data_IF_159358063110
#
_entry.id   IF_159358063110
#
_cell.length_a   1.000
_cell.length_b   1.000
_cell.length_c   1.000
_cell.angle_alpha   90.00
_cell.angle_beta   90.00
_cell.angle_gamma   90.00
#
_symmetry.space_group_name_H-M   'P 1'
#
loop_
_entity.id
_entity.type
_entity.pdbx_description
1 polymer ?
#
# COMPACT_ATOMS: atom_id res chain seq x y z
N UNK A 1 -47.61 34.15 37.76
CA UNK A 1 -45.92 34.45 37.68
C UNK A 1 -45.29 33.14 37.27
N UNK A 2 -45.68 32.23 37.15
CA UNK A 2 -45.08 30.54 37.21
C UNK A 2 -45.31 30.41 35.72
N UNK A 3 -46.54 30.77 34.71
CA UNK A 3 -46.66 30.50 33.68
C UNK A 3 -45.39 30.94 32.31
N UNK A 4 -45.39 31.83 32.54
CA UNK A 4 -43.92 33.18 31.81
C UNK A 4 -42.71 32.12 32.03
N UNK A 5 -42.49 31.79 33.33
CA UNK A 5 -40.80 30.44 33.39
C UNK A 5 -41.03 29.91 32.86
N UNK A 6 -42.33 28.88 32.40
CA UNK A 6 -42.27 27.75 32.06
C UNK A 6 -42.23 27.83 30.32
N UNK A 7 -42.83 28.98 30.22
CA UNK A 7 -42.84 29.01 28.27
C UNK A 7 -41.25 29.95 28.45
N UNK A 8 -40.77 30.13 29.04
CA UNK A 8 -38.95 30.38 28.62
C UNK A 8 -38.26 29.29 28.44
N UNK A 9 -39.01 28.45 29.43
CA UNK A 9 -38.21 27.35 29.69
C UNK A 9 -38.16 26.05 28.35
N UNK A 10 -39.26 26.53 28.01
CA UNK A 10 -39.44 25.30 26.69
C UNK A 10 -39.49 26.10 25.45
N UNK A 11 -39.45 27.37 25.11
CA UNK A 11 -38.65 28.15 23.82
C UNK A 11 -37.01 27.20 24.41
N UNK A 12 -36.29 27.13 25.41
CA UNK A 12 -35.09 27.52 25.87
C UNK A 12 -34.99 25.64 25.43
N UNK A 13 -35.88 24.79 26.04
CA UNK A 13 -35.49 23.47 25.54
C UNK A 13 -35.31 23.51 24.01
N UNK A 14 -36.69 23.68 23.38
CA UNK A 14 -36.77 23.64 22.02
C UNK A 14 -35.29 24.25 21.55
N UNK A 15 -34.92 25.17 21.44
CA UNK A 15 -33.63 25.78 21.29
C UNK A 15 -32.52 24.95 20.94
N UNK A 16 -32.19 24.14 21.99
CA UNK A 16 -31.35 23.54 22.64
C UNK A 16 -31.66 22.00 21.69
N UNK A 17 -32.68 21.14 21.20
CA UNK A 17 -32.94 20.21 20.65
C UNK A 17 -32.61 20.89 19.20
N UNK A 18 -32.80 21.56 18.46
CA UNK A 18 -32.62 22.10 17.09
C UNK A 18 -30.98 22.08 17.15
N UNK A 19 -30.25 22.82 18.10
CA UNK A 19 -28.69 22.59 18.16
C UNK A 19 -28.17 21.37 18.11
N UNK A 20 -28.94 20.70 19.10
CA UNK A 20 -28.26 19.26 19.02
C UNK A 20 -29.07 18.16 17.49
N UNK A 21 -29.63 18.61 16.82
CA UNK A 21 -30.44 18.12 15.54
C UNK A 21 -29.08 18.81 14.55
N UNK A 22 -28.93 19.88 14.84
CA UNK A 22 -27.64 20.57 13.54
C UNK A 22 -26.31 19.71 13.94
N UNK A 23 -26.34 19.15 14.91
CA UNK A 23 -25.02 18.61 14.82
C UNK A 23 -24.87 17.40 15.47
N UNK A 24 -25.80 16.04 14.98
CA UNK A 24 -25.90 15.02 14.62
C UNK A 24 -25.74 14.58 16.14
N UNK A 25 -25.88 15.45 17.53
CA UNK A 25 -25.55 14.36 18.15
C UNK A 25 -26.49 13.81 18.93
N UNK A 26 -26.01 12.70 19.61
CA UNK A 26 -26.81 11.87 20.16
C UNK A 26 -27.72 12.21 21.23
N UNK A 27 -29.25 12.01 21.70
CA UNK A 27 -29.84 12.32 22.26
C UNK A 27 -29.25 11.77 24.18
N UNK A 28 -29.83 12.71 24.87
CA UNK A 28 -29.29 12.74 26.36
C UNK A 28 -29.58 10.51 26.84
N UNK A 29 -28.06 9.78 26.53
CA UNK A 29 -28.33 8.19 26.74
C UNK A 29 -27.24 8.64 27.43
N UNK A 30 -27.51 7.69 28.67
CA UNK A 30 -27.08 7.40 29.90
C UNK A 30 -25.39 6.84 29.43
N UNK A 31 -24.71 7.11 30.44
CA UNK A 31 -23.30 7.41 30.32
C UNK A 31 -22.95 5.53 29.61
N UNK A 32 -23.53 4.41 30.31
CA UNK A 32 -23.74 3.21 29.87
C UNK A 32 -23.93 2.37 28.66
N UNK A 33 -24.64 3.19 28.14
CA UNK A 33 -25.67 3.13 26.58
C UNK A 33 -24.40 3.29 25.81
N UNK A 34 -23.86 4.93 26.18
CA UNK A 34 -22.82 4.96 24.75
C UNK A 34 -21.36 4.57 25.34
N UNK A 35 -21.03 3.68 26.15
CA UNK A 35 -19.75 2.90 26.18
C UNK A 35 -20.14 1.30 25.62
N UNK A 36 -21.71 0.88 25.51
CA UNK A 36 -21.98 -0.22 25.12
C UNK A 36 -22.74 -0.14 23.28
N UNK A 37 -22.34 0.95 23.30
CA UNK A 37 -22.81 1.27 21.63
C UNK A 37 -21.28 1.52 21.42
N UNK A 38 -20.24 2.20 21.81
CA UNK A 38 -19.07 2.03 21.77
C UNK A 38 -18.62 0.70 22.04
N UNK A 39 -18.16 -0.20 22.22
CA UNK A 39 -17.82 -1.19 22.34
C UNK A 39 -18.60 -2.30 21.43
N UNK A 40 -20.05 -2.38 21.25
CA UNK A 40 -20.46 -2.96 19.61
C UNK A 40 -19.82 -2.26 18.49
N UNK A 41 -19.65 -1.29 18.03
CA UNK A 41 -19.18 -0.80 16.60
C UNK A 41 -17.87 -1.14 16.63
N UNK A 42 -17.15 -1.36 18.02
CA UNK A 42 -15.66 -1.90 18.00
C UNK A 42 -15.76 -3.02 17.66
N UNK A 43 -16.82 -3.90 18.60
CA UNK A 43 -16.56 -5.70 17.99
C UNK A 43 -17.13 -5.60 16.48
N UNK A 44 -18.46 -5.21 15.89
CA UNK A 44 -18.54 -4.95 14.40
C UNK A 44 -17.63 -4.49 13.67
N UNK A 45 -16.72 -3.71 13.94
CA UNK A 45 -15.56 -3.41 12.76
C UNK A 45 -14.39 -4.25 12.57
N UNK A 46 -14.32 -5.41 14.18
CA UNK A 46 -13.14 -6.42 14.54
C UNK A 46 -14.19 -7.48 13.55
N UNK A 47 -15.26 -7.99 13.33
CA UNK A 47 -16.17 -8.69 12.81
C UNK A 47 -15.68 -9.26 11.34
N UNK A 48 -16.03 -7.38 10.78
CA UNK A 48 -16.27 -7.33 9.45
C UNK A 48 -14.68 -7.13 8.83
N UNK A 49 -13.68 -6.98 9.40
CA UNK A 49 -12.07 -7.14 9.07
C UNK A 49 -11.98 -8.78 9.26
N UNK A 50 -12.29 -9.58 9.69
CA UNK A 50 -12.33 -11.12 10.03
C UNK A 50 -13.22 -11.29 8.78
N UNK A 51 -14.06 -11.34 8.88
CA UNK A 51 -14.92 -11.99 7.47
C UNK A 51 -14.09 -11.17 5.97
N UNK A 52 -13.79 -10.16 5.51
CA UNK A 52 -13.12 -9.53 4.77
C UNK A 52 -11.65 -10.50 4.45
N UNK A 53 -11.31 -11.28 5.28
CA UNK A 53 -9.93 -11.89 6.00
C UNK A 53 -10.52 -12.93 5.16
N UNK A 54 -11.12 -13.32 5.86
CA UNK A 54 -11.71 -14.98 5.27
C UNK A 54 -11.86 -14.91 4.18
N UNK A 55 -12.91 -13.99 3.56
CA UNK A 55 -13.44 -14.56 2.44
C UNK A 55 -12.09 -13.78 0.91
N UNK A 56 -11.04 -13.40 1.79
CA UNK A 56 -10.20 -12.96 0.62
C UNK A 56 -9.15 -14.35 1.06
N UNK A 57 -9.18 -15.11 1.50
CA UNK A 57 -8.42 -16.34 1.94
C UNK A 57 -9.48 -17.72 0.92
N UNK A 58 -10.62 -17.37 1.04
CA UNK A 58 -11.66 -18.59 0.63
C UNK A 58 -11.48 -18.36 -0.66
N UNK A 59 -11.22 -16.90 -1.03
CA UNK A 59 -11.21 -16.42 -3.30
C UNK A 59 -9.25 -17.23 -3.62
N UNK A 60 -8.76 -16.81 -2.40
CA UNK A 60 -7.34 -17.47 -2.94
C UNK A 60 -7.67 -19.44 -3.25
N UNK A 61 -7.75 -19.92 -2.25
CA UNK A 61 -8.23 -21.28 -1.87
C UNK A 61 -8.77 -22.06 -3.15
N UNK A 62 -10.03 -21.40 -3.38
CA UNK A 62 -10.56 -21.72 -4.50
C UNK A 62 -9.87 -21.19 -6.20
N UNK A 63 -9.06 -20.27 -6.18
CA UNK A 63 -8.08 -20.08 -7.75
C UNK A 63 -7.08 -21.35 -7.19
N UNK A 64 -6.65 -21.56 -6.27
CA UNK A 64 -5.75 -22.54 -6.25
C UNK A 64 -5.84 -23.64 -6.46
N UNK A 65 -6.98 -25.02 -5.78
CA UNK A 65 -7.71 -25.84 -6.56
C UNK A 65 -8.25 -25.36 -8.09
N UNK A 66 -8.87 -24.57 -8.36
CA UNK A 66 -9.14 -24.59 -9.64
C UNK A 66 -7.84 -24.52 -10.58
N UNK A 67 -6.63 -24.41 -10.26
CA UNK A 67 -5.82 -24.43 -10.94
C UNK A 67 -4.86 -25.79 -10.99
N UNK A 68 -5.36 -26.42 -9.39
CA UNK A 68 -4.74 -27.71 -8.94
C UNK A 68 -5.68 -28.92 -10.07
N UNK A 69 -7.01 -28.52 -10.03
CA UNK A 69 -7.87 -29.65 -10.95
C UNK A 69 -7.50 -29.68 -12.87
N UNK A 70 -6.81 -28.31 -13.08
CA UNK A 70 -6.35 -28.43 -14.12
C UNK A 70 -5.32 -28.65 -14.69
N UNK A 71 -4.30 -29.31 -13.29
CA UNK A 71 -3.12 -29.65 -13.20
C UNK A 71 -3.11 -31.31 -13.15
N UNK A 72 -3.95 -31.87 -12.42
CA UNK A 72 -4.63 -33.01 -12.46
C UNK A 72 -5.14 -33.93 -14.04
N UNK A 73 -5.76 -32.95 -14.60
CA UNK A 73 -6.21 -33.42 -15.96
C UNK A 73 -4.92 -33.97 -17.19
N UNK A 74 -4.45 -33.22 -16.94
CA UNK A 74 -2.93 -33.23 -17.64
C UNK A 74 -2.17 -34.33 -16.95
N UNK A 75 -2.23 -34.69 -15.67
CA UNK A 75 -1.26 -35.76 -15.12
C UNK A 75 -1.90 -37.43 -15.37
N UNK A 76 -2.97 -37.66 -15.87
CA UNK A 76 -3.37 -39.07 -16.29
C UNK A 76 -3.00 -39.56 -17.39
N UNK A 77 -2.81 -38.72 -18.48
CA UNK A 77 -2.23 -38.98 -19.72
C UNK A 77 -0.54 -38.53 -19.74
N UNK A 78 0.51 -39.88 -19.18
CA UNK A 78 1.76 -40.46 -19.85
C UNK A 78 1.97 -41.80 -18.94
N UNK A 79 1.36 -42.83 -19.87
CA UNK A 79 2.46 -43.90 -19.49
C UNK A 79 2.48 -45.33 -20.85
N UNK A 80 3.16 -44.53 -21.14
CA UNK A 80 3.95 -45.45 -22.19
C UNK A 80 5.10 -45.19 -22.64
N UNK A 81 6.44 -45.72 -21.93
CA UNK A 81 7.90 -45.89 -21.89
C UNK A 81 7.96 -46.47 -23.55
N UNK A 82 8.15 -45.76 -24.50
CA UNK A 82 9.61 -47.38 -25.24
C UNK A 82 10.42 -45.87 -26.01
N UNK A 83 12.00 -46.82 -25.62
CA UNK A 83 12.85 -45.99 -25.74
C UNK A 83 13.60 -45.76 -27.36
N UNK A 84 14.77 -45.83 -28.19
CA UNK A 84 15.29 -45.89 -29.11
C UNK A 84 15.61 -44.43 -30.14
N UNK A 85 16.48 -44.40 -29.90
CA UNK A 85 17.83 -43.64 -30.88
C UNK A 85 17.23 -44.54 -32.61
N UNK A 86 17.77 -43.59 -33.21
CA UNK A 86 18.42 -43.29 -35.17
C UNK A 86 17.86 -45.00 -35.36
N UNK A 87 17.11 -44.71 -36.55
CA UNK A 87 17.56 -45.97 -37.80
C UNK A 87 16.66 -45.13 -38.77
N UNK A 88 17.36 -44.72 -40.19
CA UNK A 88 16.52 -44.43 -41.22
C UNK A 88 15.95 -46.10 -42.43
N UNK A 89 14.68 -46.13 -42.12
CA UNK A 89 14.30 -46.58 -43.25
C UNK A 89 12.63 -45.82 -43.94
N UNK A 90 11.83 -45.24 -44.59
CA UNK A 90 10.87 -45.34 -45.67
C UNK A 90 9.75 -45.68 -44.72
N UNK A 91 8.71 -44.95 -44.97
CA UNK A 91 7.15 -44.93 -45.72
C UNK A 91 6.75 -43.89 -46.46
N UNK A 92 6.55 -44.10 -47.88
CA UNK A 92 5.99 -42.78 -48.39
C UNK A 92 4.19 -42.96 -48.12
N UNK A 93 3.82 -42.18 -48.38
CA UNK A 93 2.66 -41.12 -47.57
C UNK A 93 2.37 -41.12 -45.92
N UNK A 94 1.98 -39.78 -46.17
CA UNK A 94 1.19 -39.33 -44.93
C UNK A 94 2.12 -38.92 -43.75
N UNK A 95 3.12 -38.37 -44.42
CA UNK A 95 3.86 -37.17 -43.37
C UNK A 95 4.27 -35.81 -44.00
N UNK A 96 2.82 -34.61 -43.86
CA UNK A 96 2.92 -34.17 -43.98
C UNK A 96 3.37 -33.12 -42.36
N UNK A 97 5.06 -33.52 -41.49
CA UNK A 97 4.93 -32.81 -40.74
C UNK A 97 5.13 -31.45 -40.65
N UNK A 98 3.92 -31.01 -40.50
CA UNK A 98 3.35 -29.30 -40.13
C UNK A 98 3.70 -29.02 -38.62
N UNK A 99 5.43 -28.59 -38.75
CA UNK A 99 6.06 -27.98 -38.18
C UNK A 99 4.94 -26.50 -38.18
N UNK A 100 4.51 -26.24 -37.35
CA UNK A 100 3.31 -24.85 -36.82
C UNK A 100 4.38 -23.63 -36.66
N UNK A 101 5.15 -22.98 -37.70
CA UNK A 101 6.33 -22.18 -37.31
C UNK A 101 5.46 -20.90 -36.09
N UNK A 102 6.25 -20.74 -35.11
CA UNK A 102 5.81 -19.42 -34.35
C UNK A 102 4.18 -18.86 -34.36
N UNK A 103 3.32 -19.44 -33.05
CA UNK A 103 2.39 -18.54 -33.25
C UNK A 103 2.26 -17.28 -33.06
N UNK A 104 2.09 -16.34 -33.00
CA UNK A 104 1.80 -15.36 -32.07
C UNK A 104 0.46 -14.81 -31.92
N UNK A 105 0.29 -14.87 -30.48
CA UNK A 105 -1.10 -14.56 -29.89
C UNK A 105 -0.82 -13.18 -28.84
N UNK A 106 -1.03 -12.18 -29.62
CA UNK A 106 -0.50 -10.90 -29.43
C UNK A 106 0.73 -10.63 -29.20
N UNK A 107 0.82 -10.33 -27.90
CA UNK A 107 2.39 -9.54 -27.49
C UNK A 107 3.52 -11.03 -27.33
N UNK A 108 2.51 -12.55 -27.19
CA UNK A 108 3.30 -13.72 -26.73
C UNK A 108 3.42 -14.46 -27.97
N UNK A 109 4.59 -15.31 -28.05
CA UNK A 109 5.12 -15.64 -28.91
C UNK A 109 5.42 -17.56 -28.28
N UNK A 110 4.34 -17.75 -29.22
CA UNK A 110 4.31 -20.10 -29.01
C UNK A 110 5.59 -20.14 -29.93
N UNK A 111 6.50 -20.53 -29.38
CA UNK A 111 7.72 -21.68 -30.34
C UNK A 111 7.57 -22.79 -29.98
N UNK A 112 6.87 -23.49 -30.75
CA UNK A 112 6.36 -25.15 -30.19
C UNK A 112 5.52 -24.97 -28.84
N UNK A 113 4.95 -25.96 -28.17
CA UNK A 113 4.47 -25.70 -27.19
C UNK A 113 4.57 -25.02 -25.93
N UNK A 114 6.01 -24.12 -25.94
CA UNK A 114 6.30 -23.58 -24.85
C UNK A 114 6.44 -22.01 -25.18
N UNK A 115 5.72 -20.93 -24.24
CA UNK A 115 4.98 -19.68 -24.33
C UNK A 115 6.67 -19.41 -24.02
N UNK A 116 6.94 -18.35 -24.88
CA UNK A 116 8.23 -17.75 -24.95
C UNK A 116 7.84 -16.19 -24.45
N UNK A 117 8.35 -16.20 -22.98
CA UNK A 117 7.82 -14.79 -22.35
C UNK A 117 8.03 -13.64 -23.45
N UNK A 118 6.72 -12.68 -23.03
CA UNK A 118 6.88 -11.23 -24.00
C UNK A 118 8.41 -10.59 -23.89
N UNK A 119 8.53 -10.38 -25.34
CA UNK A 119 9.96 -9.46 -25.18
C UNK A 119 9.82 -8.50 -24.63
N UNK A 120 10.92 -7.73 -23.59
CA UNK A 120 11.35 -6.35 -23.00
C UNK A 120 10.72 -5.65 -23.61
N UNK A 121 9.44 -4.08 -23.09
CA UNK A 121 10.10 -3.57 -23.87
C UNK A 121 10.69 -2.58 -24.33
N UNK A 122 10.92 -2.08 -25.55
CA UNK A 122 12.48 -1.08 -26.26
C UNK A 122 11.49 -0.10 -25.61
N UNK A 123 13.05 0.77 -25.42
CA UNK A 123 12.88 2.13 -24.93
C UNK A 123 12.69 2.49 -23.19
N UNK A 124 13.47 3.95 -22.91
CA UNK A 124 13.46 3.97 -21.23
C UNK A 124 12.10 3.95 -21.00
N UNK A 125 12.34 2.77 -19.62
CA UNK A 125 11.09 2.36 -18.83
C UNK A 125 11.13 3.72 -17.56
N UNK A 126 11.75 4.47 -17.26
CA UNK A 126 12.00 5.71 -16.43
C UNK A 126 11.29 6.72 -16.97
N UNK A 127 10.53 7.74 -16.10
CA UNK A 127 10.62 9.58 -16.54
C UNK A 127 11.48 9.88 -16.87
N UNK A 128 12.89 9.77 -15.82
CA UNK A 128 14.05 10.72 -16.06
C UNK A 128 14.87 10.08 -17.45
N UNK A 129 14.92 8.70 -17.60
CA UNK A 129 15.52 8.33 -18.90
C UNK A 129 14.30 8.48 -20.19
N UNK A 130 13.32 8.99 -20.28
CA UNK A 130 12.51 9.02 -21.09
C UNK A 130 12.72 10.97 -21.56
N UNK A 131 12.73 11.91 -20.72
CA UNK A 131 13.11 12.99 -20.59
C UNK A 131 14.86 13.36 -21.11
N UNK A 132 15.56 12.31 -21.04
CA UNK A 132 16.72 12.11 -21.67
C UNK A 132 16.68 12.01 -23.10
N UNK A 133 16.30 10.95 -23.34
CA UNK A 133 15.97 10.18 -24.59
C UNK A 133 15.28 11.60 -25.49
N UNK A 134 14.18 12.33 -25.26
CA UNK A 134 13.90 13.11 -25.93
C UNK A 134 14.97 14.53 -26.40
N UNK A 135 15.88 14.88 -25.57
CA UNK A 135 16.30 15.89 -25.05
C UNK A 135 17.71 15.84 -26.18
N UNK A 136 18.01 14.28 -26.11
CA UNK A 136 18.71 13.27 -26.88
C UNK A 136 18.21 13.26 -28.35
N UNK A 137 16.94 13.54 -28.62
CA UNK A 137 16.34 13.32 -29.42
C UNK A 137 16.15 14.59 -30.41
N UNK A 138 15.98 15.95 -29.67
CA UNK A 138 15.87 16.89 -30.23
C UNK A 138 17.45 17.12 -30.81
N UNK A 139 18.44 17.15 -29.75
CA UNK A 139 20.40 17.11 -30.07
C UNK A 139 20.76 16.45 -30.94
N UNK A 140 19.70 15.20 -31.66
CA UNK A 140 20.08 14.78 -33.04
C UNK A 140 19.32 15.54 -34.09
N UNK A 141 18.05 16.29 -33.89
CA UNK A 141 17.16 16.52 -34.95
C UNK A 141 17.77 18.07 -35.41
N UNK A 142 18.61 18.29 -34.25
CA UNK A 142 19.27 20.13 -34.37
C UNK A 142 20.11 20.25 -35.29
N UNK A 143 21.05 18.77 -35.14
CA UNK A 143 22.22 18.69 -36.37
C UNK A 143 21.89 18.67 -37.90
N UNK A 144 20.87 18.21 -38.10
CA UNK A 144 20.63 17.74 -39.30
C UNK A 144 19.55 18.77 -40.06
N UNK A 145 19.77 18.83 -41.73
CA UNK A 145 19.21 19.61 -42.39
C UNK A 145 17.76 19.91 -42.22
N UNK A 146 16.75 20.81 -42.72
CA UNK A 146 15.57 21.05 -42.74
C UNK A 146 14.65 20.40 -43.16
N UNK A 147 15.50 19.67 -44.38
CA UNK A 147 14.25 18.83 -45.32
C UNK A 147 14.57 16.98 -44.44
N UNK A 148 15.65 16.61 -44.38
CA UNK A 148 15.80 15.54 -43.39
C UNK A 148 15.04 15.42 -42.21
N UNK A 149 14.83 16.61 -41.44
CA UNK A 149 14.04 16.93 -40.25
C UNK A 149 12.60 16.46 -40.62
N UNK A 150 12.40 17.20 -41.73
CA UNK A 150 10.64 17.30 -42.12
C UNK A 150 10.38 15.39 -42.41
N UNK A 151 11.14 15.10 -43.15
CA UNK A 151 11.14 13.50 -43.50
C UNK A 151 11.13 12.57 -42.58
N UNK A 152 11.92 13.07 -40.98
CA UNK A 152 11.82 12.51 -40.19
C UNK A 152 10.84 12.68 -39.44
N UNK A 153 9.87 13.62 -39.12
CA UNK A 153 8.95 14.37 -38.34
C UNK A 153 7.38 13.52 -38.77
N UNK A 154 7.72 13.47 -40.24
CA UNK A 154 6.35 12.85 -40.66
C UNK A 154 6.46 11.30 -40.48
N UNK A 155 7.51 10.49 -41.32
CA UNK A 155 7.63 9.31 -40.57
C UNK A 155 7.59 8.91 -39.57
N UNK A 156 8.05 9.77 -38.19
CA UNK A 156 7.92 9.88 -36.51
C UNK A 156 6.18 9.45 -36.52
N UNK A 157 5.37 10.80 -37.16
CA UNK A 157 3.61 10.87 -37.30
C UNK A 157 2.92 9.66 -37.35
N UNK A 158 3.73 8.99 -38.72
CA UNK A 158 2.60 7.66 -38.74
C UNK A 158 3.25 6.60 -38.27
N UNK A 159 4.48 6.70 -37.76
CA UNK A 159 4.77 5.44 -36.67
C UNK A 159 4.00 5.36 -35.50
N UNK A 160 4.22 6.81 -34.51
CA UNK A 160 3.34 7.08 -33.51
C UNK A 160 1.93 6.88 -33.68
N UNK A 161 1.02 7.27 -34.95
CA UNK A 161 -0.73 6.94 -35.31
C UNK A 161 -0.74 5.26 -35.36
N UNK A 162 0.64 4.41 -36.09
CA UNK A 162 0.34 2.88 -36.41
C UNK A 162 0.18 2.68 -34.74
N UNK A 163 1.20 2.64 -33.63
CA UNK A 163 1.62 2.56 -32.66
C UNK A 163 0.52 3.29 -31.37
N UNK A 164 0.01 3.98 -31.60
CA UNK A 164 -1.67 4.47 -31.19
C UNK A 164 -2.55 3.67 -31.34
N UNK A 165 -3.05 3.40 -32.72
CA UNK A 165 -4.00 2.03 -33.24
C UNK A 165 -3.41 1.28 -32.67
N UNK A 166 -2.48 0.16 -32.31
CA UNK A 166 -2.12 -1.17 -31.71
C UNK A 166 -2.46 -0.42 -30.31
N UNK A 167 -2.91 0.33 -29.57
CA UNK A 167 -2.78 0.49 -28.38
C UNK A 167 -1.63 0.76 -27.54
N UNK A 168 -0.92 1.40 -27.77
CA UNK A 168 0.60 1.83 -27.16
C UNK A 168 0.75 2.93 -26.77
N UNK A 169 0.46 3.37 -25.39
CA UNK A 169 0.66 4.24 -24.40
C UNK A 169 1.98 4.68 -24.47
N UNK A 170 2.13 5.88 -25.49
CA UNK A 170 3.26 6.81 -25.94
C UNK A 170 3.32 7.92 -24.85
N UNK A 171 4.52 7.89 -24.19
CA UNK A 171 4.64 8.87 -23.39
C UNK A 171 6.17 10.15 -23.66
N UNK A 172 6.08 10.89 -24.40
CA UNK A 172 6.83 11.13 -25.55
C UNK A 172 6.59 13.02 -24.96
N UNK A 173 6.00 13.42 -24.11
CA UNK A 173 5.40 14.93 -24.01
C UNK A 173 6.91 15.53 -23.37
N UNK A 174 7.31 16.59 -23.70
CA UNK A 174 8.46 17.01 -23.05
C UNK A 174 7.94 17.42 -21.24
N UNK A 175 6.98 18.54 -21.32
CA UNK A 175 6.83 19.45 -20.49
C UNK A 175 5.76 18.25 -19.49
N UNK A 176 5.12 17.35 -19.88
CA UNK A 176 4.51 16.04 -19.09
C UNK A 176 5.37 15.30 -18.11
N UNK A 177 6.36 15.04 -19.04
CA UNK A 177 7.54 14.55 -18.14
C UNK A 177 8.25 15.17 -17.33
N UNK A 178 8.86 16.39 -17.75
CA UNK A 178 9.20 17.68 -16.32
C UNK A 178 8.24 17.66 -15.35
N UNK A 179 6.23 17.84 -15.46
CA UNK A 179 5.72 17.78 -14.40
C UNK A 179 5.82 16.74 -14.01
N UNK A 180 6.25 15.28 -14.48
CA UNK A 180 5.93 14.12 -13.28
C UNK A 180 7.35 14.09 -12.70
N UNK A 181 7.78 14.03 -13.26
CA UNK A 181 9.82 14.45 -12.79
C UNK A 181 9.49 15.13 -10.93
N UNK A 182 9.06 16.32 -11.11
CA UNK A 182 8.43 17.53 -10.21
C UNK A 182 7.90 16.49 -9.27
N UNK A 183 6.54 15.90 -9.70
CA UNK A 183 5.80 15.31 -8.82
C UNK A 183 6.08 14.09 -8.01
N UNK A 184 7.15 13.37 -8.69
CA UNK A 184 7.70 12.72 -8.20
C UNK A 184 8.81 12.63 -7.09
N UNK A 185 9.93 13.88 -7.28
CA UNK A 185 10.72 14.72 -6.81
C UNK A 185 9.60 14.93 -4.98
N UNK A 186 8.70 15.47 -5.20
CA UNK A 186 8.13 16.06 -4.36
C UNK A 186 7.67 14.72 -3.43
N UNK A 187 6.98 14.08 -3.93
CA UNK A 187 6.50 12.90 -3.21
C UNK A 187 7.90 12.35 -2.14
N UNK A 188 8.70 12.42 -3.11
CA UNK A 188 10.11 11.69 -2.05
C UNK A 188 10.35 12.42 -1.14
N UNK A 189 10.36 13.78 -1.36
CA UNK A 189 10.91 15.03 -0.45
C UNK A 189 9.34 14.95 0.93
N UNK A 190 7.88 14.81 0.72
CA UNK A 190 7.36 14.85 1.79
C UNK A 190 7.68 13.08 2.57
N UNK A 191 7.91 12.04 1.84
CA UNK A 191 8.25 10.74 2.40
C UNK A 191 9.80 11.47 3.20
N UNK A 192 10.47 11.82 2.64
CA UNK A 192 11.41 11.81 3.38
C UNK A 192 11.82 12.71 5.11
N UNK A 193 10.61 14.17 4.39
CA UNK A 193 10.20 14.89 5.59
C UNK A 193 9.60 14.14 6.64
N UNK A 194 8.95 13.02 6.59
CA UNK A 194 8.15 12.54 7.51
C UNK A 194 8.49 11.36 8.18
N UNK A 195 9.53 10.73 7.18
CA UNK A 195 10.71 10.17 7.46
C UNK A 195 11.50 10.43 9.16
N UNK A 196 11.82 11.83 8.21
CA UNK A 196 12.89 12.37 9.56
C UNK A 196 12.10 13.09 11.05
N UNK A 197 10.63 13.29 10.88
CA UNK A 197 9.87 13.81 12.07
C UNK A 197 9.52 12.36 12.57
N UNK A 198 9.28 11.37 12.14
CA UNK A 198 9.29 9.92 12.62
C UNK A 198 10.44 9.64 13.62
N UNK A 199 11.13 9.75 13.30
CA UNK A 199 13.14 9.97 13.73
C UNK A 199 13.08 10.36 15.04
N UNK A 200 12.82 11.82 14.89
CA UNK A 200 13.11 12.53 15.59
C UNK A 200 11.86 12.77 17.22
N UNK A 201 10.78 12.24 16.89
CA UNK A 201 9.64 11.71 17.79
C UNK A 201 10.39 10.79 18.46
N UNK A 202 10.81 9.68 17.82
CA UNK A 202 11.18 8.61 18.85
C UNK A 202 12.37 8.74 19.38
N UNK A 203 12.91 9.21 19.26
CA UNK A 203 14.24 9.89 19.63
C UNK A 203 14.12 10.83 20.94
N UNK A 204 13.15 11.62 20.85
CA UNK A 204 12.07 12.54 21.48
C UNK A 204 11.73 11.88 22.70
N UNK A 205 10.63 10.76 22.18
CA UNK A 205 10.03 9.51 23.28
C UNK A 205 11.12 9.33 24.31
N UNK A 206 12.66 8.87 23.69
CA UNK A 206 13.20 7.91 24.23
C UNK A 206 14.12 9.13 25.23
N UNK A 207 14.26 10.04 24.99
CA UNK A 207 14.93 11.01 26.26
C UNK A 207 13.79 11.51 26.69
N UNK A 208 12.70 11.41 26.53
CA UNK A 208 11.57 11.95 27.91
C UNK A 208 11.42 10.92 29.08
N UNK A 209 11.36 9.51 28.29
CA UNK A 209 11.27 8.73 29.05
C UNK A 209 12.92 8.38 29.94
N UNK A 210 13.73 8.57 29.56
CA UNK A 210 15.06 8.71 30.11
C UNK A 210 15.15 9.88 31.29
N UNK A 211 14.67 11.38 31.17
CA UNK A 211 14.11 12.26 31.74
C UNK A 211 14.07 11.70 33.07
N UNK A 212 12.54 11.54 32.80
CA UNK A 212 11.51 10.51 33.49
C UNK A 212 12.37 9.52 34.56
N UNK A 213 13.16 8.96 34.17
CA UNK A 213 13.65 7.56 34.36
C UNK A 213 14.65 8.30 35.81
N UNK A 214 15.41 9.13 34.88
CA UNK A 214 16.32 10.02 36.37
C UNK A 214 15.81 11.16 37.08
N UNK A 215 14.65 11.87 36.86
CA UNK A 215 13.63 12.67 37.70
C UNK A 215 13.56 11.48 39.35
N UNK A 216 12.64 10.24 38.30
CA UNK A 216 12.52 9.59 39.49
C UNK A 216 13.55 8.67 40.64
N UNK A 217 14.42 8.37 40.26
CA UNK A 217 16.03 8.10 40.62
C UNK A 217 16.86 9.64 41.79
N UNK A 218 16.09 10.58 40.96
CA UNK A 218 16.71 11.65 41.65
C UNK A 218 15.82 11.97 43.18
N UNK A 219 14.57 11.86 42.91
CA UNK A 219 13.43 11.99 44.02
C UNK A 219 13.79 10.23 45.05
N UNK A 220 13.90 9.64 44.27
CA UNK A 220 14.46 8.14 45.24
C UNK A 220 15.46 8.54 46.06
N UNK A 221 16.50 9.12 45.73
CA UNK A 221 17.92 9.39 46.34
C UNK A 221 17.38 10.53 47.37
N UNK A 222 17.41 11.86 47.22
CA UNK A 222 16.40 12.75 48.02
C UNK A 222 15.67 12.35 49.07
N UNK A 223 14.50 11.18 48.83
CA UNK A 223 13.60 10.80 50.39
C UNK A 223 14.74 9.95 50.49
N UNK A 224 15.99 9.50 50.42
CA UNK A 224 16.71 8.14 50.69
C UNK A 224 17.13 9.01 52.31
N UNK A 225 18.04 10.23 51.44
CA UNK A 225 18.87 11.40 52.34
C UNK A 225 17.73 12.03 53.71
N UNK A 226 16.47 12.47 52.87
CA UNK A 226 15.58 12.75 54.53
C UNK A 226 15.13 12.15 55.27
N UNK A 227 15.11 10.64 55.07
CA UNK A 227 14.52 9.35 55.84
C UNK A 227 15.63 9.01 56.83
N UNK A 228 17.03 9.45 56.51
CA UNK A 228 18.38 8.81 57.73
C UNK A 228 18.28 10.13 58.45
N UNK A 229 17.82 11.10 58.63
CA UNK A 229 17.95 11.84 59.44
C UNK A 229 17.05 12.07 60.68
N UNK A 230 15.51 11.47 60.46
CA UNK A 230 14.34 11.60 61.33
C UNK A 230 13.98 9.77 62.61
N UNK A 231 14.90 8.97 62.05
CA UNK A 231 14.77 7.69 62.59
C UNK A 231 15.37 8.12 64.72
N UNK A 232 16.11 8.46 64.90
CA UNK A 232 16.79 9.09 66.55
C UNK A 232 16.08 9.90 66.93
N UNK A 233 14.68 9.69 67.02
CA UNK A 233 14.01 9.48 68.23
C UNK A 233 12.75 9.23 68.82
N UNK A 234 12.57 8.29 69.39
CA UNK A 234 11.38 7.87 70.22
C UNK A 234 11.74 6.65 71.10
N UNK A 235 12.71 6.34 72.06
CA UNK A 235 12.81 5.07 72.65
C UNK A 235 13.09 6.02 74.04
N UNK A 236 11.59 6.49 74.64
CA UNK A 236 11.58 6.40 76.13
C UNK A 236 10.01 6.27 76.24
N UNK A 237 9.15 5.33 77.45
CA UNK A 237 9.66 4.80 77.83
C UNK A 237 8.66 3.72 79.08
N UNK A 238 9.30 2.48 79.50
CA UNK A 238 8.51 1.69 80.18
C UNK A 238 7.36 2.73 80.84
N UNK A 239 6.52 1.55 80.83
CA UNK A 239 5.40 1.58 82.25
C UNK A 239 4.95 0.30 82.72
N UNK A 240 6.02 -0.28 84.12
CA UNK A 240 5.95 -0.97 84.72
C UNK A 240 4.15 -1.42 85.46
N UNK A 241 3.86 -2.45 85.41
CA UNK A 241 2.81 -3.47 86.10
C UNK A 241 2.09 -2.28 87.12
N UNK A 242 0.70 -2.31 87.44
CA UNK A 242 0.13 -2.28 88.91
C UNK A 242 -1.12 -2.84 88.30
N UNK A 243 -1.28 -3.89 89.93
CA UNK A 243 -2.69 -4.74 90.05
C UNK A 243 -4.22 -4.72 88.69
#
# INVERSE_FOLDING_TARGET
>A
MGAESDELRSKLAARIQELRAKRKAPEQVNRQALIEARKAKAKARIEAKRRAKEQSQSKQENKEDAKEIVVKEESSEINSVVHYTNEKSRSVVDNINVSYGKLLVGDEAYVGDKLKGSKKKKGPTDVYGALKHLEAKERRLSKLETDKVNKIKESDSWHRALLQAEGKKMQDNEHLLKKTVKRKEAAKKKSAKEWKERLQNIEKAQALRQKRREENLQKRRESRKTKGSKSKKKKKSKKAGFH
#
